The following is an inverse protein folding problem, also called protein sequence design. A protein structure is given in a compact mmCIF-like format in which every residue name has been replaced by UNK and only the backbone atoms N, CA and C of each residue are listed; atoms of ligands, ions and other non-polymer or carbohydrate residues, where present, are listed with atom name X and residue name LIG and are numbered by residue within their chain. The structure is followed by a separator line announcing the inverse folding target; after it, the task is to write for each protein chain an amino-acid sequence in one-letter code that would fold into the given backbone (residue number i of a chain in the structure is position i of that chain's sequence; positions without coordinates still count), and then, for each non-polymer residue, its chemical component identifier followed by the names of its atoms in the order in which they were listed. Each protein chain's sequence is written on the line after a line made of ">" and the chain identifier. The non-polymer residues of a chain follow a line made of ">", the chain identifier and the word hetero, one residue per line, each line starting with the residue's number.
data_IF_799632065423
#
_entry.id   IF_799632065423
#
_cell.length_a   1.000
_cell.length_b   1.000
_cell.length_c   1.000
_cell.angle_alpha   90.00
_cell.angle_beta   90.00
_cell.angle_gamma   90.00
#
_symmetry.space_group_name_H-M   'P 1'
#
loop_
_entity.id
_entity.type
_entity.pdbx_description
1 polymer ?
#
# COMPACT_ATOMS: atom_id res chain seq x y z
N UNK A 1 16.73 3.90 19.01
CA UNK A 1 16.47 4.11 17.39
C UNK A 1 17.84 5.60 17.25
N UNK A 2 18.96 4.85 16.57
CA UNK A 2 19.58 6.10 16.67
C UNK A 2 19.80 6.86 15.09
N UNK A 3 18.45 6.62 14.35
CA UNK A 3 18.18 7.53 13.35
C UNK A 3 16.77 8.40 14.99
N UNK A 4 17.45 9.86 15.15
CA UNK A 4 16.48 10.47 15.49
C UNK A 4 15.08 10.13 15.03
N UNK A 5 14.34 9.90 15.83
CA UNK A 5 12.97 9.19 15.58
C UNK A 5 11.92 10.00 14.64
N UNK A 6 12.18 9.71 13.02
CA UNK A 6 11.36 10.86 12.75
C UNK A 6 9.52 10.63 12.92
N UNK A 7 9.15 10.62 13.80
CA UNK A 7 7.92 10.44 14.62
C UNK A 7 7.03 10.54 13.36
N UNK A 8 5.84 9.98 13.66
CA UNK A 8 4.59 9.95 13.33
C UNK A 8 3.68 11.13 12.00
N UNK A 9 4.88 12.26 12.84
CA UNK A 9 4.04 14.09 12.57
C UNK A 9 5.58 13.68 11.11
N UNK A 10 6.23 13.16 11.01
CA UNK A 10 7.78 13.11 9.94
C UNK A 10 6.70 12.90 9.02
N UNK A 11 5.89 11.34 8.91
CA UNK A 11 5.66 11.02 7.90
C UNK A 11 4.15 11.55 7.34
N UNK A 12 3.33 12.04 8.01
CA UNK A 12 2.07 12.76 8.05
C UNK A 12 2.76 14.49 7.11
N UNK A 13 3.73 14.71 7.50
CA UNK A 13 4.13 16.36 6.64
C UNK A 13 4.54 15.73 5.79
N UNK A 14 4.96 14.62 5.48
CA UNK A 14 5.36 14.04 3.78
C UNK A 14 4.31 13.79 3.44
N UNK A 15 3.67 12.91 3.53
CA UNK A 15 2.06 12.92 2.69
C UNK A 15 1.47 13.83 2.22
N UNK A 16 1.56 15.49 3.38
CA UNK A 16 0.74 16.61 3.01
C UNK A 16 1.36 17.30 1.63
N UNK A 17 3.32 16.84 2.16
CA UNK A 17 3.72 17.91 0.99
C UNK A 17 3.76 16.88 -0.71
N UNK A 18 4.04 15.25 -0.37
CA UNK A 18 3.54 14.78 -1.25
C UNK A 18 2.03 14.89 -2.39
N UNK A 19 1.08 15.43 -1.46
CA UNK A 19 0.05 16.11 -2.18
C UNK A 19 -0.34 16.95 -2.36
N UNK A 20 0.66 17.77 -2.11
CA UNK A 20 0.93 19.47 -3.02
C UNK A 20 1.63 19.30 -3.75
N UNK A 21 2.40 18.22 -4.54
CA UNK A 21 3.45 17.96 -5.67
C UNK A 21 2.30 17.01 -6.59
N UNK A 22 1.29 16.82 -6.26
CA UNK A 22 0.14 15.89 -7.00
C UNK A 22 0.85 14.91 -6.87
N UNK A 23 1.42 13.96 -6.19
CA UNK A 23 2.09 12.95 -5.94
C UNK A 23 0.52 11.76 -5.73
N UNK A 24 -0.51 12.24 -4.04
CA UNK A 24 -1.10 11.20 -3.89
C UNK A 24 -2.68 11.14 -5.27
N UNK A 25 -2.58 11.83 -5.57
CA UNK A 25 -3.23 12.30 -6.53
C UNK A 25 -3.24 11.57 -8.68
N UNK A 26 -1.81 10.86 -8.44
CA UNK A 26 -1.00 10.38 -10.17
C UNK A 26 -2.06 9.78 -11.25
N UNK A 27 -2.68 8.82 -10.56
CA UNK A 27 -3.50 7.54 -10.94
C UNK A 27 -5.30 8.10 -10.72
N UNK A 28 -5.75 9.26 -10.04
CA UNK A 28 -6.76 10.05 -9.70
C UNK A 28 -7.62 10.91 -11.53
N UNK A 29 -8.55 10.53 -11.90
CA UNK A 29 -9.52 11.04 -12.59
C UNK A 29 -8.75 13.00 -12.53
N UNK A 30 -9.03 13.47 -13.20
CA UNK A 30 -8.52 15.06 -13.82
C UNK A 30 -10.23 15.99 -13.02
N UNK A 31 -11.14 14.99 -13.57
CA UNK A 31 -12.53 16.00 -12.49
C UNK A 31 -12.51 15.61 -11.72
N UNK A 32 -11.59 14.95 -10.99
CA UNK A 32 -12.12 14.81 -9.57
C UNK A 32 -10.47 15.28 -8.52
N UNK A 33 -9.99 16.21 -9.24
CA UNK A 33 -8.63 16.71 -8.73
C UNK A 33 -7.37 16.13 -8.94
N UNK A 34 -7.39 14.83 -9.64
CA UNK A 34 -5.80 13.96 -9.94
C UNK A 34 -5.00 14.73 -11.16
N UNK A 35 -4.21 13.72 -11.34
CA UNK A 35 -3.45 14.30 -12.51
C UNK A 35 -3.90 13.61 -14.04
N UNK A 36 -4.52 12.32 -13.60
CA UNK A 36 -5.04 11.60 -15.09
C UNK A 36 -4.37 10.80 -15.39
N UNK A 37 -3.39 10.29 -15.01
CA UNK A 37 -1.85 9.26 -15.19
C UNK A 37 -2.28 8.09 -15.65
N UNK A 38 -1.36 7.29 -16.48
CA UNK A 38 -1.63 5.64 -16.37
C UNK A 38 -1.02 5.55 -15.23
N UNK A 39 -1.66 3.99 -15.19
CA UNK A 39 -1.20 3.23 -14.67
C UNK A 39 0.30 2.95 -13.83
N UNK A 40 1.37 2.81 -15.39
CA UNK A 40 2.63 3.20 -15.46
C UNK A 40 3.46 4.05 -14.35
N UNK A 41 2.41 5.29 -14.87
CA UNK A 41 2.95 6.38 -13.68
C UNK A 41 2.85 5.93 -12.42
N UNK A 42 1.74 5.54 -11.64
CA UNK A 42 1.65 5.54 -10.50
C UNK A 42 2.33 4.45 -9.84
N UNK A 43 2.73 3.34 -10.70
CA UNK A 43 4.01 2.29 -10.13
C UNK A 43 5.25 2.89 -10.09
N UNK A 44 5.81 3.72 -10.65
CA UNK A 44 6.97 4.97 -10.88
C UNK A 44 7.32 5.38 -9.85
N UNK A 45 6.20 6.51 -9.51
CA UNK A 45 6.36 6.87 -8.44
C UNK A 45 5.98 5.85 -7.40
N UNK A 46 5.40 5.21 -7.09
CA UNK A 46 5.65 3.96 -5.93
C UNK A 46 7.27 3.52 -5.67
N UNK A 47 7.47 3.30 -7.18
CA UNK A 47 9.21 2.52 -6.96
C UNK A 47 9.89 3.53 -6.29
N UNK A 48 9.97 4.88 -6.85
CA UNK A 48 10.68 5.67 -6.61
C UNK A 48 11.05 6.50 -5.17
N UNK A 49 9.76 6.69 -4.71
CA UNK A 49 9.11 6.79 -3.64
C UNK A 49 9.75 6.09 -2.14
N UNK A 50 9.45 4.99 -2.48
CA UNK A 50 9.85 4.11 -1.38
C UNK A 50 11.43 3.83 -1.08
N UNK A 51 12.33 4.18 -1.91
CA UNK A 51 13.62 4.06 -1.74
C UNK A 51 14.25 5.42 -0.32
N UNK A 52 12.99 6.19 -0.90
CA UNK A 52 13.44 6.96 0.86
C UNK A 52 13.41 6.93 1.92
N UNK A 53 12.68 6.09 2.46
CA UNK A 53 11.56 5.29 3.17
C UNK A 53 10.74 4.59 3.65
N UNK A 54 10.86 3.10 4.07
CA UNK A 54 9.75 2.34 4.27
C UNK A 54 8.90 2.64 5.12
N UNK A 55 8.83 3.32 6.13
CA UNK A 55 7.70 3.92 6.76
C UNK A 55 6.39 4.80 6.18
N UNK A 56 7.24 5.86 5.17
CA UNK A 56 6.43 6.84 3.86
C UNK A 56 5.78 6.14 2.98
N UNK A 57 6.80 5.28 2.36
CA UNK A 57 5.92 4.32 1.44
C UNK A 57 5.26 3.63 1.75
N UNK A 58 5.48 3.00 2.83
CA UNK A 58 3.77 2.41 3.59
C UNK A 58 2.68 2.88 3.81
N UNK A 59 2.75 4.19 4.17
CA UNK A 59 1.49 5.38 4.53
C UNK A 59 1.01 5.75 3.18
N UNK A 60 2.12 6.13 2.25
CA UNK A 60 1.78 6.32 0.87
C UNK A 60 1.09 5.78 0.41
N UNK A 61 1.48 4.03 0.33
CA UNK A 61 0.87 2.97 -0.40
C UNK A 61 -0.66 2.59 0.43
N UNK A 62 -0.77 2.54 1.35
CA UNK A 62 -2.24 2.44 1.98
C UNK A 62 -2.88 4.11 1.43
N UNK A 63 -2.63 4.65 1.07
CA UNK A 63 -3.33 5.79 0.84
C UNK A 63 -3.77 6.18 -0.59
N UNK A 64 -3.00 5.84 -0.89
CA UNK A 64 -3.11 5.96 -2.77
C UNK A 64 -3.64 4.45 -3.28
N UNK A 65 -3.11 3.59 -2.67
CA UNK A 65 -3.54 2.30 -3.05
C UNK A 65 -4.96 1.76 -2.42
N UNK A 66 -4.44 1.33 -1.35
CA UNK A 66 -6.04 0.43 -1.20
C UNK A 66 -6.73 1.49 0.04
N UNK A 67 -6.62 3.30 0.36
CA UNK A 67 -7.53 3.90 1.04
C UNK A 67 -8.24 4.69 -0.02
N UNK A 68 -7.96 5.00 -1.52
CA UNK A 68 -8.72 5.82 -2.09
C UNK A 68 -9.18 4.93 -3.25
N UNK A 69 -8.90 3.83 -3.41
CA UNK A 69 -8.88 3.37 -4.99
C UNK A 69 -10.40 2.06 -4.69
N UNK A 70 -11.10 1.63 -3.35
CA UNK A 70 -12.21 0.87 -3.50
C UNK A 70 -13.48 2.52 -3.48
N UNK A 71 -13.35 3.81 -2.75
CA UNK A 71 -14.01 4.47 -3.80
C UNK A 71 -13.90 5.45 -5.07
N UNK A 72 -12.64 5.30 -5.68
CA UNK A 72 -12.64 5.45 -6.94
C UNK A 72 -13.40 4.18 -7.96
N UNK A 73 -12.92 3.38 -7.58
CA UNK A 73 -13.27 1.57 -8.50
C UNK A 73 -15.10 2.28 -8.49
N UNK A 74 -15.28 1.62 -7.15
CA UNK A 74 -16.71 1.41 -6.27
C UNK A 74 -17.59 2.34 -6.30
N UNK A 75 -17.20 3.70 -5.97
CA UNK A 75 -18.12 4.53 -5.56
C UNK A 75 -18.65 4.85 -6.60
N UNK A 76 -20.49 5.90 -6.03
CA UNK A 76 -21.34 6.55 -7.35
C UNK A 76 -20.61 7.54 -7.57
N UNK A 77 -21.07 8.42 -8.35
CA UNK A 77 -20.56 9.80 -8.67
C UNK A 77 -20.53 11.28 -7.54
N UNK A 78 -21.89 11.06 -6.66
CA UNK A 78 -21.94 11.79 -5.12
C UNK A 78 -20.77 11.41 -4.50
N UNK A 79 -20.42 10.15 -4.32
CA UNK A 79 -19.35 9.80 -2.83
C UNK A 79 -17.74 9.78 -3.99
N UNK A 80 -17.93 9.55 -5.21
CA UNK A 80 -16.46 10.09 -5.92
C UNK A 80 -16.04 12.11 -5.59
N UNK A 81 -17.45 12.48 -6.07
CA UNK A 81 -17.35 14.19 -5.73
C UNK A 81 -16.82 14.44 -4.63
N UNK A 82 -17.50 13.89 -3.37
CA UNK A 82 -17.14 14.40 -1.75
C UNK A 82 -15.86 13.99 -1.48
N UNK A 83 -15.66 12.77 -2.29
CA UNK A 83 -14.23 12.00 -0.84
C UNK A 83 -12.89 12.23 -2.06
N UNK A 84 -12.92 11.93 -3.24
CA UNK A 84 -12.01 12.01 -3.88
C UNK A 84 -11.18 13.20 -4.19
N UNK A 85 -11.66 14.41 -4.52
CA UNK A 85 -10.79 15.34 -4.75
C UNK A 85 -10.06 15.70 -3.27
N UNK A 86 -10.32 16.01 -1.88
CA UNK A 86 -10.07 15.72 -0.79
C UNK A 86 -8.64 14.38 -0.53
N UNK A 87 -8.96 13.57 -1.32
CA UNK A 87 -8.00 12.71 -1.02
C UNK A 87 -6.86 12.42 -2.14
N UNK A 88 -7.43 12.94 -3.24
CA UNK A 88 -5.99 13.28 -4.28
C UNK A 88 -4.96 14.27 -4.05
N UNK A 89 -5.33 15.26 -3.17
CA UNK A 89 -4.57 16.39 -2.74
C UNK A 89 -4.22 16.03 -1.40
N UNK A 90 -4.44 15.25 -0.84
CA UNK A 90 -4.15 14.61 0.58
C UNK A 90 -4.59 15.75 1.91
N UNK A 91 -5.71 16.28 1.92
CA UNK A 91 -6.53 17.27 2.74
C UNK A 91 -6.96 16.07 3.43
N UNK A 92 -7.50 15.15 3.40
CA UNK A 92 -7.58 13.69 3.89
C UNK A 92 -7.03 12.53 3.25
N UNK A 93 -6.68 11.82 4.91
CA UNK A 93 -6.10 10.73 4.57
C UNK A 93 -6.82 9.54 4.60
N UNK A 94 -6.77 8.37 3.38
CA UNK A 94 -7.48 6.96 3.53
C UNK A 94 -6.75 6.29 4.25
N UNK A 95 -7.75 5.43 5.41
CA UNK A 95 -6.81 3.80 5.84
C UNK A 95 -8.29 3.08 5.37
N UNK A 96 -7.86 1.41 4.71
CA UNK A 96 -8.78 0.67 4.94
C UNK A 96 -8.42 -0.35 5.96
N UNK A 97 -9.68 -0.23 6.58
CA UNK A 97 -10.04 -0.99 7.50
C UNK A 97 -10.86 -2.87 7.00
N UNK A 98 -9.67 -3.91 6.71
CA UNK A 98 -10.32 -5.11 6.35
C UNK A 98 -9.87 -5.92 7.63
N UNK A 99 -9.04 -6.37 8.15
CA UNK A 99 -8.38 -6.82 9.19
C UNK A 99 -9.06 -7.17 10.20
N UNK A 100 -9.03 -8.16 10.52
CA UNK A 100 -9.40 -8.25 12.17
C UNK A 100 -8.48 -9.58 13.04
N UNK A 101 -8.83 -9.27 14.24
CA UNK A 101 -8.15 -10.30 15.42
C UNK A 101 -8.25 -11.68 14.55
N UNK A 102 -9.29 -12.27 14.36
CA UNK A 102 -10.12 -13.46 13.76
C UNK A 102 -9.74 -13.53 12.40
N UNK A 103 -9.71 -12.64 11.24
CA UNK A 103 -10.36 -12.59 9.70
C UNK A 103 -8.65 -12.02 9.35
N UNK A 104 -7.73 -12.82 8.70
CA UNK A 104 -6.38 -12.34 7.90
C UNK A 104 -6.92 -12.44 6.80
N UNK A 105 -6.11 -13.73 6.27
CA UNK A 105 -5.79 -14.78 4.63
C UNK A 105 -7.54 -14.82 4.64
N UNK A 106 -8.53 -15.37 5.82
CA UNK A 106 -9.91 -15.46 5.52
C UNK A 106 -10.78 -14.22 5.92
N UNK A 107 -10.45 -13.23 4.66
CA UNK A 107 -11.14 -11.94 4.73
C UNK A 107 -12.52 -12.11 5.11
N UNK A 108 -13.30 -12.85 4.05
CA UNK A 108 -14.64 -12.59 4.22
C UNK A 108 -15.44 -13.20 5.60
N UNK A 109 -14.82 -13.57 6.57
CA UNK A 109 -15.18 -14.40 8.02
C UNK A 109 -14.81 -13.16 9.01
N UNK A 110 -14.69 -11.99 8.42
CA UNK A 110 -14.86 -10.88 9.68
C UNK A 110 -16.11 -10.75 10.45
N UNK A 111 -16.21 -10.46 11.11
CA UNK A 111 -16.73 -10.28 13.14
C UNK A 111 -17.47 -8.97 12.25
N UNK A 112 -17.10 -8.26 12.38
CA UNK A 112 -17.49 -6.76 12.21
C UNK A 112 -19.17 -6.44 11.83
N UNK A 113 -19.66 -6.15 12.43
CA UNK A 113 -21.15 -6.14 11.86
C UNK A 113 -21.76 -4.51 11.59
N UNK A 114 -22.40 -4.60 10.87
CA UNK A 114 -23.50 -3.44 10.14
C UNK A 114 -24.69 -3.73 10.27
N UNK A 115 -25.59 -2.63 10.94
CA UNK A 115 -27.16 -3.04 11.52
C UNK A 115 -27.67 -1.76 11.01
N UNK A 116 -28.82 -2.35 10.19
CA UNK A 116 -29.93 -1.11 9.73
C UNK A 116 -30.61 -0.25 10.79
N UNK A 117 -30.44 0.85 10.80
CA UNK A 117 -31.47 1.39 11.32
C UNK A 117 -32.85 1.37 11.84
N UNK A 118 -33.94 1.58 12.12
CA UNK A 118 -35.44 0.81 11.97
C UNK A 118 -36.30 2.45 11.34
N UNK A 119 -35.37 3.33 11.25
CA UNK A 119 -35.82 4.26 10.04
C UNK A 119 -34.84 4.26 8.74
N UNK A 120 -34.38 3.14 8.18
CA UNK A 120 -33.65 2.54 7.12
C UNK A 120 -32.59 3.78 6.57
N UNK A 121 -32.11 4.97 7.72
CA UNK A 121 -31.29 5.78 7.24
C UNK A 121 -29.50 5.61 7.30
N UNK A 122 -29.07 4.73 8.23
CA UNK A 122 -28.15 4.68 8.98
C UNK A 122 -28.13 3.39 9.12
N UNK A 123 -26.36 3.15 9.06
CA UNK A 123 -26.43 1.85 9.58
C UNK A 123 -25.25 1.86 11.30
N UNK A 124 -25.31 1.21 11.79
CA UNK A 124 -24.28 1.06 13.10
C UNK A 124 -23.42 0.33 12.93
N UNK A 125 -21.91 0.45 12.44
CA UNK A 125 -21.05 -0.47 12.86
C UNK A 125 -20.80 -0.97 14.03
N UNK A 126 -20.68 -1.62 14.65
CA UNK A 126 -20.36 -2.39 15.49
C UNK A 126 -18.57 -3.50 15.47
N UNK A 127 -17.63 -3.49 15.97
CA UNK A 127 -16.86 -4.73 15.72
C UNK A 127 -15.40 -3.75 16.18
N UNK A 128 -14.21 -4.78 15.96
CA UNK A 128 -12.72 -4.03 15.83
C UNK A 128 -11.91 -4.49 14.37
N UNK A 129 -11.40 -3.66 14.36
CA UNK A 129 -10.17 -3.37 12.93
C UNK A 129 -8.41 -3.75 13.56
N UNK A 130 -7.60 -4.48 12.84
CA UNK A 130 -6.62 -4.26 13.53
C UNK A 130 -5.67 -4.02 12.16
N UNK A 131 -4.79 -3.68 13.03
CA UNK A 131 -3.20 -3.36 12.14
C UNK A 131 -3.80 -2.84 10.96
N UNK A 132 -4.00 -1.68 11.25
CA UNK A 132 -4.65 -0.32 9.64
C UNK A 132 -3.64 0.19 10.03
N UNK A 133 -3.25 0.33 8.75
CA UNK A 133 -1.96 1.65 8.49
C UNK A 133 -2.63 3.19 8.08
N UNK A 134 -2.00 4.00 8.74
CA UNK A 134 -2.75 5.82 8.54
C UNK A 134 -3.94 5.76 9.48
N UNK A 135 -4.28 4.38 10.46
CA UNK A 135 -5.40 4.71 11.56
C UNK A 135 -5.14 5.99 12.25
N UNK A 136 -4.07 6.03 13.08
CA UNK A 136 -3.58 7.26 13.80
C UNK A 136 -4.06 8.94 13.08
N UNK A 137 -4.12 9.34 11.70
CA UNK A 137 -4.09 10.26 11.24
C UNK A 137 -4.99 10.69 10.12
N UNK A 138 -6.05 9.36 9.43
CA UNK A 138 -6.04 8.80 8.52
C UNK A 138 -7.72 9.54 9.11
N UNK A 139 -8.59 10.54 7.49
CA UNK A 139 -9.72 11.31 8.03
C UNK A 139 -11.13 9.93 7.39
N UNK A 140 -10.83 9.32 6.56
CA UNK A 140 -11.63 8.60 5.38
C UNK A 140 -11.09 6.81 5.81
N UNK A 141 -11.92 6.45 6.57
CA UNK A 141 -11.68 4.56 6.48
C UNK A 141 -12.91 3.78 5.03
N UNK A 142 -12.39 3.05 4.64
CA UNK A 142 -12.87 2.12 3.91
C UNK A 142 -13.33 0.68 4.78
N UNK A 143 -14.36 0.85 5.49
CA UNK A 143 -14.41 -0.05 6.91
C UNK A 143 -15.35 -1.53 5.80
N UNK A 144 -14.74 -2.67 6.15
CA UNK A 144 -15.68 -4.12 6.18
C UNK A 144 -16.28 -4.63 6.84
N UNK A 145 -17.70 -5.14 6.80
CA UNK A 145 -18.76 -5.10 7.81
C UNK A 145 -19.23 -6.33 7.23
N UNK A 146 -20.53 -7.21 8.07
CA UNK A 146 -21.25 -8.09 7.47
C UNK A 146 -22.68 -7.27 7.84
N UNK A 147 -23.80 -7.03 6.99
CA UNK A 147 -24.68 -6.82 7.64
C UNK A 147 -25.83 -7.63 7.52
N UNK A 148 -26.05 -7.00 9.29
CA UNK A 148 -27.12 -8.41 9.91
C UNK A 148 -26.59 -9.80 9.55
N UNK A 149 -27.14 -11.34 9.02
CA UNK A 149 -26.46 -12.39 8.55
C UNK A 149 -26.47 -12.87 7.39
N UNK A 150 -25.20 -11.68 6.51
CA UNK A 150 -25.12 -12.04 5.25
C UNK A 150 -24.23 -13.33 4.74
N UNK A 151 -24.09 -13.49 3.78
CA UNK A 151 -22.76 -14.47 3.82
C UNK A 151 -21.41 -13.95 3.64
N UNK A 152 -21.56 -12.56 2.95
CA UNK A 152 -20.59 -11.85 2.77
C UNK A 152 -20.44 -10.25 3.36
N UNK A 153 -19.37 -9.88 3.07
CA UNK A 153 -19.27 -8.46 3.80
C UNK A 153 -19.69 -7.67 2.56
N UNK A 154 -20.10 -6.14 3.38
CA UNK A 154 -20.12 -4.97 2.35
C UNK A 154 -19.06 -4.27 2.39
N UNK A 155 -18.48 -2.97 1.73
CA UNK A 155 -17.78 -1.99 2.17
C UNK A 155 -18.98 -1.00 2.88
N UNK A 156 -17.90 0.15 3.27
CA UNK A 156 -18.59 1.22 3.93
C UNK A 156 -17.69 2.43 3.70
N UNK A 157 -18.05 3.80 3.31
CA UNK A 157 -16.68 4.61 3.25
C UNK A 157 -17.10 5.32 4.71
N UNK A 158 -16.72 5.29 6.33
CA UNK A 158 -16.28 6.30 7.40
C UNK A 158 -15.73 7.13 7.42
N UNK A 159 -16.53 8.33 7.84
CA UNK A 159 -15.56 9.28 8.25
C UNK A 159 -15.06 8.76 10.03
N UNK A 160 -13.87 9.54 10.06
CA UNK A 160 -12.68 9.10 11.52
C UNK A 160 -13.33 10.24 12.03
N UNK A 161 -14.25 9.81 12.90
CA UNK A 161 -15.05 10.97 14.11
C UNK A 161 -15.16 10.11 15.43
N UNK A 162 -14.52 10.55 16.41
CA UNK A 162 -14.30 9.70 17.59
C UNK A 162 -16.02 10.20 18.22
N UNK A 163 -15.93 11.54 17.98
CA UNK A 163 -17.58 11.63 19.06
C UNK A 163 -18.88 10.63 17.84
N UNK A 164 -18.40 9.97 17.33
CA UNK A 164 -19.26 8.90 16.43
C UNK A 164 -18.85 7.53 17.05
N UNK A 165 -18.54 7.15 17.96
CA UNK A 165 -18.00 5.65 18.60
C UNK A 165 -16.83 5.44 18.20
N UNK A 166 -16.07 5.91 16.89
CA UNK A 166 -14.81 5.40 16.96
C UNK A 166 -13.56 6.11 17.90
N UNK A 167 -12.59 4.33 18.08
CA UNK A 167 -11.73 4.67 19.13
C UNK A 167 -10.41 3.94 18.57
N UNK A 168 -9.52 4.66 18.67
CA UNK A 168 -8.26 4.35 18.15
C UNK A 168 -7.33 3.78 19.24
N UNK A 169 -6.77 2.30 19.33
CA UNK A 169 -6.26 1.52 19.88
C UNK A 169 -4.61 2.65 19.67
N UNK A 170 -3.40 2.03 20.65
CA UNK A 170 -1.82 2.57 20.76
C UNK A 170 -1.51 2.14 18.96
N UNK A 171 -0.62 2.64 19.10
CA UNK A 171 0.58 2.40 17.60
C UNK A 171 1.16 0.80 18.12
N UNK A 172 0.72 0.25 17.16
CA UNK A 172 1.72 -1.23 16.92
C UNK A 172 2.75 -1.44 17.53
N UNK A 173 3.37 -2.11 18.16
CA UNK A 173 5.12 -2.43 18.19
C UNK A 173 5.35 -3.12 17.24
N UNK A 174 6.12 -2.88 16.02
CA UNK A 174 6.28 -3.24 14.86
C UNK A 174 7.95 -3.92 14.65
N UNK A 175 8.17 -4.97 14.10
CA UNK A 175 9.59 -5.37 13.20
C UNK A 175 10.24 -3.86 13.15
N UNK A 176 9.27 -3.28 11.65
CA UNK A 176 10.30 -2.29 11.11
C UNK A 176 8.96 -1.49 10.63
N UNK A 177 9.50 -0.27 9.98
CA UNK A 177 8.62 1.02 9.90
C UNK A 177 8.01 1.34 10.79
N UNK A 178 8.54 1.79 11.91
CA UNK A 178 8.10 2.64 13.01
C UNK A 178 7.79 3.53 12.90
N UNK A 179 7.82 4.36 12.09
CA UNK A 179 7.33 5.81 11.55
C UNK A 179 6.59 5.54 10.75
N UNK A 180 5.66 4.70 10.53
CA UNK A 180 4.24 4.57 10.16
C UNK A 180 3.35 4.47 11.27
N UNK A 181 2.34 5.18 10.99
CA UNK A 181 0.99 4.55 12.12
C UNK A 181 0.42 3.03 11.79
N UNK A 182 0.52 2.56 12.34
CA UNK A 182 -0.90 0.90 12.05
C UNK A 182 -1.47 1.20 13.75
N UNK A 183 -2.62 0.97 14.02
CA UNK A 183 -3.21 0.99 14.95
C UNK A 183 -4.27 0.06 14.90
N UNK A 184 -4.97 -0.46 15.96
CA UNK A 184 -6.58 -0.61 15.80
C UNK A 184 -7.17 0.02 16.37
N UNK A 185 -8.41 -0.19 15.52
CA UNK A 185 -9.77 0.62 15.62
C UNK A 185 -10.88 -0.10 15.84
N UNK A 186 -11.56 0.47 16.40
CA UNK A 186 -12.57 -0.27 17.83
C UNK A 186 -14.20 0.68 17.07
N UNK A 187 -15.24 0.12 16.89
CA UNK A 187 -16.37 0.63 16.66
C UNK A 187 -17.21 0.24 17.34
N UNK A 188 -18.09 1.63 18.04
CA UNK A 188 -19.16 1.14 19.17
C UNK A 188 -20.43 1.62 18.66
N UNK A 189 -20.78 1.05 17.46
CA UNK A 189 -22.27 1.71 17.01
C UNK A 189 -22.00 3.11 15.75
N UNK A 190 -20.97 2.98 15.54
CA UNK A 190 -20.56 3.66 14.22
C UNK A 190 -21.77 4.06 13.24
N UNK A 191 -21.86 5.30 13.47
CA UNK A 191 -23.04 5.95 12.70
C UNK A 191 -22.98 6.29 11.41
N UNK A 192 -23.38 5.75 10.46
CA UNK A 192 -22.78 5.70 8.51
C UNK A 192 -24.11 5.71 7.80
N UNK A 193 -24.29 7.06 7.49
CA UNK A 193 -25.22 7.00 6.61
C UNK A 193 -25.17 5.67 5.33
N UNK A 194 -26.80 5.43 4.82
CA UNK A 194 -26.85 4.48 4.30
C UNK A 194 -26.21 4.70 2.63
N UNK A 195 -26.02 6.15 2.25
CA UNK A 195 -25.30 6.29 1.17
C UNK A 195 -23.99 6.07 0.95
N UNK A 196 -23.30 6.05 2.34
CA UNK A 196 -22.06 5.84 2.08
C UNK A 196 -21.59 4.52 2.09
N UNK A 197 -22.76 3.45 1.72
CA UNK A 197 -22.06 2.18 1.53
C UNK A 197 -22.24 1.68 -0.20
N UNK A 198 -20.32 1.18 -0.14
CA UNK A 198 -19.75 1.06 -1.55
C UNK A 198 -20.54 0.10 -2.31
N UNK A 199 -20.91 0.44 -3.48
CA UNK A 199 -21.42 -0.77 -4.71
C UNK A 199 -22.94 -1.22 -3.74
N UNK A 200 -22.71 -2.39 -3.74
CA UNK A 200 -24.15 -3.06 -3.09
C UNK A 200 -23.67 -4.02 -2.56
N UNK A 201 -24.85 -4.51 -1.40
CA UNK A 201 -25.01 -5.24 -0.47
C UNK A 201 -24.49 -6.55 -0.89
N UNK A 202 -23.46 -7.12 0.19
CA UNK A 202 -22.54 -7.93 0.14
C UNK A 202 -21.61 -8.42 -1.01
N UNK A 203 -21.08 -6.94 -1.67
CA UNK A 203 -20.22 -6.75 -2.61
C UNK A 203 -18.43 -6.50 -1.94
N UNK A 204 -18.22 -6.57 -0.69
CA UNK A 204 -17.37 -6.48 -0.07
C UNK A 204 -16.24 -6.93 -0.31
N UNK A 205 -16.18 -8.33 -0.73
CA UNK A 205 -15.08 -9.40 -0.73
C UNK A 205 -14.75 -9.00 -1.76
N UNK A 206 -15.62 -8.74 -3.19
CA UNK A 206 -14.84 -8.43 -4.28
C UNK A 206 -14.21 -6.85 -4.05
N UNK A 207 -14.67 -6.04 -3.62
CA UNK A 207 -13.93 -4.66 -3.34
C UNK A 207 -12.54 -5.02 -2.97
N UNK A 208 -12.65 -5.51 -1.58
CA UNK A 208 -11.62 -5.92 -1.08
C UNK A 208 -10.46 -6.35 -2.23
N UNK A 209 -10.55 -7.36 -2.74
CA UNK A 209 -9.66 -8.53 -3.32
C UNK A 209 -9.18 -7.48 -4.76
N UNK A 210 -10.05 -6.46 -5.29
CA UNK A 210 -9.75 -5.93 -6.50
C UNK A 210 -9.26 -4.50 -6.09
N UNK A 211 -8.94 -3.65 -5.14
CA UNK A 211 -8.70 -2.71 -4.44
C UNK A 211 -6.92 -3.37 -3.67
N UNK A 212 -6.99 -4.82 -3.19
CA UNK A 212 -5.66 -5.69 -3.11
C UNK A 212 -4.67 -5.71 -4.14
N UNK A 213 -5.45 -6.01 -4.96
CA UNK A 213 -4.82 -6.45 -6.62
C UNK A 213 -4.14 -5.46 -7.20
N UNK A 214 -4.02 -3.92 -6.87
CA UNK A 214 -3.61 -2.94 -7.11
C UNK A 214 -2.71 -2.39 -6.36
N UNK A 215 -2.61 -2.94 -4.94
CA UNK A 215 -2.27 -3.06 -4.07
C UNK A 215 -0.58 -3.61 -4.02
N UNK A 216 -0.83 -4.89 -4.55
CA UNK A 216 -0.13 -5.71 -5.16
C UNK A 216 1.25 -5.57 -5.76
N UNK A 217 0.85 -4.89 -6.95
CA UNK A 217 1.34 -4.24 -8.21
C UNK A 217 2.59 -3.26 -7.09
N UNK A 218 1.95 -2.43 -6.62
CA UNK A 218 2.32 -0.80 -6.27
C UNK A 218 3.54 -1.35 -4.85
N UNK A 219 3.22 -2.67 -4.15
CA UNK A 219 4.00 -3.15 -3.13
C UNK A 219 5.21 -3.91 -4.15
N UNK A 220 5.15 -4.54 -5.41
CA UNK A 220 6.40 -5.09 -5.98
C UNK A 220 7.29 -4.14 -6.62
N UNK A 221 6.66 -2.37 -6.95
CA UNK A 221 7.26 -1.74 -7.13
C UNK A 221 8.24 -0.74 -6.00
N UNK A 222 7.52 -0.41 -5.02
CA UNK A 222 8.12 -0.38 -4.29
C UNK A 222 9.42 -0.98 -3.42
N UNK A 223 9.62 -2.12 -4.11
CA UNK A 223 10.64 -3.10 -3.44
C UNK A 223 12.00 -2.90 -4.33
N UNK A 224 11.59 -2.01 -5.38
CA UNK A 224 12.95 -2.18 -6.62
C UNK A 224 13.73 -1.24 -6.50
N UNK A 225 13.49 0.40 -5.62
CA UNK A 225 14.43 1.18 -5.67
C UNK A 225 15.40 0.83 -4.14
N UNK A 226 14.63 0.05 -3.13
CA UNK A 226 15.49 -0.46 -2.58
C UNK A 226 16.82 -1.34 -2.39
N UNK A 227 16.07 -2.76 -3.61
CA UNK A 227 17.20 -3.65 -4.32
C UNK A 227 18.40 -2.71 -4.91
N UNK A 228 18.02 -1.75 -6.02
CA UNK A 228 18.91 -0.81 -6.51
C UNK A 228 20.00 -0.04 -5.69
N UNK A 229 19.54 0.23 -4.50
CA UNK A 229 19.96 0.74 -3.72
C UNK A 229 21.11 -0.32 -3.06
N UNK A 230 20.65 -1.07 -2.60
CA UNK A 230 21.74 -2.44 -1.73
C UNK A 230 22.69 -3.14 -2.78
N UNK A 231 22.45 -3.39 -3.45
CA UNK A 231 23.22 -3.41 -4.97
C UNK A 231 23.75 -2.28 -4.84
N UNK A 232 23.65 -1.02 -5.02
CA UNK A 232 24.85 -0.06 -5.97
C UNK A 232 26.20 -0.11 -4.66
N UNK A 233 25.22 0.01 -3.45
CA UNK A 233 25.85 0.10 -1.95
C UNK A 233 27.41 -0.99 -1.75
N UNK A 234 26.58 -2.11 -2.15
CA UNK A 234 27.20 -3.44 -2.28
C UNK A 234 28.18 -3.45 -3.33
N UNK A 235 28.12 -2.88 -4.02
CA UNK A 235 29.39 -2.75 -5.31
C UNK A 235 30.18 -1.68 -5.05
N UNK A 236 30.12 -0.66 -4.07
CA UNK A 236 30.66 0.40 -3.68
C UNK A 236 31.74 0.09 -2.48
N UNK A 237 30.84 -0.63 -1.45
CA UNK A 237 31.94 -1.18 -0.91
C UNK A 237 32.93 -2.54 -0.63
N UNK A 238 32.15 -3.10 -2.05
CA UNK A 238 33.19 -4.24 -2.39
C UNK A 238 34.44 -3.67 -2.86
N UNK A 239 34.38 -2.45 -3.95
CA UNK A 239 35.21 -1.62 -4.41
C UNK A 239 36.22 -0.98 -3.52
N UNK A 240 35.70 -1.00 -2.22
CA UNK A 240 36.76 -0.02 -1.17
C UNK A 240 37.59 -0.99 -0.37
N UNK A 241 36.48 -2.14 -0.02
CA UNK A 241 36.84 -2.73 0.82
C UNK A 241 38.33 -3.98 0.94
N UNK A 242 39.55 -3.92 1.27
CA UNK A 242 40.48 -4.50 1.34
C UNK A 242 40.59 -5.51 2.25
N UNK A 243 40.36 -6.78 2.23
CA UNK A 243 41.03 -8.66 2.65
C UNK A 243 41.86 -9.33 2.27
N UNK A 244 42.75 -9.52 2.99
CA UNK A 244 43.64 -10.31 2.80
C UNK A 244 44.79 -10.14 1.42
N UNK A 245 45.08 -8.53 1.02
CA UNK A 245 45.80 -7.68 0.61
C UNK A 245 44.63 -7.43 -1.19
N UNK A 246 43.95 -7.97 -0.75
CA UNK A 246 43.04 -7.85 -2.53
C UNK A 246 41.52 -7.39 -2.25
N UNK A 247 41.03 -6.11 -2.84
CA UNK A 247 39.60 -5.74 -2.45
C UNK A 247 38.71 -7.08 -2.76
N UNK A 248 37.35 -7.18 -2.33
CA UNK A 248 36.55 -8.15 -1.92
C UNK A 248 35.81 -8.14 -2.99
N UNK A 249 35.67 -7.40 -3.98
CA UNK A 249 34.98 -7.74 -5.12
C UNK A 249 35.64 -8.89 -6.06
N UNK A 250 37.00 -9.15 -5.91
CA UNK A 250 37.63 -9.96 -6.98
C UNK A 250 37.35 -11.42 -6.19
N UNK A 251 36.87 -11.73 -5.24
CA UNK A 251 36.43 -12.40 -4.92
C UNK A 251 34.92 -13.03 -5.28
N UNK A 252 35.21 -14.49 -5.75
CA UNK A 252 34.16 -15.07 -6.65
C UNK A 252 32.83 -15.26 -6.18
N UNK A 253 32.97 -15.81 -4.59
CA UNK A 253 31.70 -15.50 -3.71
C UNK A 253 30.89 -13.98 -3.50
N UNK A 254 32.06 -13.10 -3.93
CA UNK A 254 31.05 -11.64 -3.78
C UNK A 254 30.58 -11.60 -5.28
N UNK A 255 31.22 -11.54 -6.02
CA UNK A 255 30.96 -11.77 -7.42
C UNK A 255 29.63 -12.41 -7.45
N UNK A 256 29.50 -13.41 -7.70
CA UNK A 256 27.86 -14.29 -7.49
C UNK A 256 27.05 -13.97 -6.62
N UNK A 257 27.05 -13.10 -5.05
CA UNK A 257 26.19 -12.77 -4.43
C UNK A 257 25.85 -11.51 -5.35
N UNK A 258 26.38 -10.16 -5.40
CA UNK A 258 26.14 -8.90 -6.55
C UNK A 258 25.48 -9.09 -7.84
N UNK A 259 26.29 -10.25 -8.61
CA UNK A 259 25.46 -10.73 -10.07
C UNK A 259 24.31 -11.14 -9.48
N UNK A 260 23.95 -11.84 -8.70
CA UNK A 260 22.31 -12.53 -8.53
C UNK A 260 21.32 -11.34 -8.26
N UNK A 261 21.79 -10.76 -6.81
CA UNK A 261 20.75 -9.15 -7.00
C UNK A 261 20.68 -8.45 -7.97
N UNK A 262 21.72 -7.99 -8.88
CA UNK A 262 21.20 -7.54 -10.02
C UNK A 262 20.84 -7.88 -10.82
N UNK A 263 20.27 -9.20 -11.14
CA UNK A 263 19.87 -10.22 -12.14
C UNK A 263 17.98 -10.50 -11.62
N UNK A 264 18.35 -10.93 -9.92
CA UNK A 264 16.69 -10.73 -9.79
C UNK A 264 16.10 -8.97 -9.50
N UNK A 265 16.88 -8.09 -8.85
CA UNK A 265 16.25 -6.74 -9.30
C UNK A 265 15.64 -6.41 -10.97
N UNK A 266 16.69 -6.70 -12.19
CA UNK A 266 16.85 -6.75 -13.22
C UNK A 266 15.13 -7.46 -13.18
N UNK A 267 15.14 -8.18 -13.06
CA UNK A 267 14.03 -9.22 -13.41
C UNK A 267 12.78 -8.64 -12.61
N UNK A 268 13.02 -8.40 -11.53
CA UNK A 268 11.78 -7.83 -10.63
C UNK A 268 11.28 -6.56 -11.46
N UNK A 269 11.73 -5.88 -11.64
CA UNK A 269 12.05 -4.40 -12.30
C UNK A 269 11.27 -4.80 -14.01
N UNK A 270 11.64 -5.37 -14.37
CA UNK A 270 11.38 -6.02 -15.87
C UNK A 270 9.86 -6.65 -16.18
N UNK A 271 9.64 -7.34 -15.16
CA UNK A 271 8.40 -7.42 -14.97
C UNK A 271 7.39 -6.85 -14.33
N UNK A 272 7.64 -6.23 -13.40
CA UNK A 272 6.56 -4.84 -12.90
C UNK A 272 6.69 -3.80 -13.72
N UNK A 273 6.96 -3.79 -14.38
CA UNK A 273 6.63 -2.57 -15.66
C UNK A 273 6.22 -3.01 -16.88
N UNK A 274 5.98 -4.37 -17.01
CA UNK A 274 5.44 -5.12 -18.13
C UNK A 274 4.51 -5.33 -18.06
N UNK A 275 3.96 -5.60 -16.25
CA UNK A 275 2.63 -6.40 -16.36
C UNK A 275 1.62 -4.77 -15.86
N UNK A 276 1.98 -3.54 -15.57
CA UNK A 276 2.01 -2.85 -15.37
C UNK A 276 1.16 -2.10 -16.90
N UNK A 277 1.56 -1.51 -17.62
CA UNK A 277 1.94 -1.62 -19.17
C UNK A 277 0.61 -2.30 -19.69
N UNK A 278 0.32 -3.81 -19.29
CA UNK A 278 -0.16 -5.25 -19.95
C UNK A 278 -1.50 -4.59 -19.07
N UNK A 279 -1.75 -4.29 -18.12
CA UNK A 279 -3.29 -3.90 -17.52
C UNK A 279 -3.52 -2.52 -18.36
N UNK A 280 -2.88 -1.39 -18.23
CA UNK A 280 -2.82 -0.19 -18.99
C UNK A 280 -3.14 -0.81 -20.55
N UNK A 281 -2.69 -1.44 -21.09
CA UNK A 281 -3.46 -1.20 -22.64
C UNK A 281 -4.33 -2.44 -22.69
N UNK A 282 -4.54 -3.03 -21.75
CA UNK A 282 -5.99 -3.97 -21.62
C UNK A 282 -7.16 -2.66 -21.24
N UNK A 283 -6.83 -1.66 -20.39
CA UNK A 283 -7.98 -0.79 -19.77
C UNK A 283 -8.07 0.12 -20.88
N UNK A 284 -7.32 0.67 -22.17
CA UNK A 284 -7.66 1.17 -22.86
C UNK A 284 -8.61 0.35 -23.89
N UNK A 285 -8.06 -0.91 -24.24
CA UNK A 285 -8.89 -1.77 -25.26
C UNK A 285 -10.08 -2.16 -24.64
N UNK A 286 -10.51 -2.46 -23.50
CA UNK A 286 -11.62 -2.34 -23.01
C UNK A 286 -12.36 -0.46 -23.33
N UNK A 287 -11.90 -0.04 -23.17
CA UNK A 287 -12.67 1.44 -23.10
C UNK A 287 -13.19 1.74 -24.74
N UNK A 288 -11.47 1.29 -25.44
CA UNK A 288 -12.31 1.21 -27.06
C UNK A 288 -13.06 0.44 -27.57
N UNK A 289 -13.45 -0.76 -26.99
CA UNK A 289 -14.55 -1.91 -26.90
C UNK A 289 -15.96 -1.12 -26.56
N UNK A 290 -16.28 0.23 -26.23
CA UNK A 290 -17.06 0.81 -25.44
C UNK A 290 -17.06 0.48 -24.21
N UNK A 291 -16.71 -0.28 -23.41
CA UNK A 291 -16.97 0.43 -21.51
C UNK A 291 -16.70 1.31 -21.24
N UNK A 292 -17.69 1.99 -20.45
CA UNK A 292 -17.56 2.91 -19.57
C UNK A 292 -15.95 2.83 -18.24
N UNK A 293 -15.36 3.99 -18.25
CA UNK A 293 -13.90 4.14 -17.47
C UNK A 293 -13.70 3.44 -16.32
N UNK A 294 -14.86 2.99 -15.63
CA UNK A 294 -15.12 2.53 -13.95
C UNK A 294 -14.80 1.11 -14.45
N UNK A 295 -16.09 0.25 -15.25
CA UNK A 295 -15.90 -1.16 -16.06
C UNK A 295 -14.46 -1.34 -16.45
N UNK A 296 -14.01 -0.85 -17.25
CA UNK A 296 -12.60 -0.97 -18.13
C UNK A 296 -11.55 -1.21 -17.06
N UNK A 297 -11.77 -0.04 -15.98
CA UNK A 297 -10.30 -0.41 -15.27
C UNK A 297 -10.57 -1.52 -13.83
N UNK A 298 -11.86 -1.44 -13.42
CA UNK A 298 -11.96 -3.20 -12.95
C UNK A 298 -11.65 -3.89 -13.40
N UNK A 299 -12.12 -4.56 -15.07
CA UNK A 299 -11.85 -5.28 -15.35
C UNK A 299 -10.25 -5.80 -16.25
N UNK A 300 -9.84 -4.86 -16.49
CA UNK A 300 -8.20 -4.38 -16.80
C UNK A 300 -7.08 -5.18 -15.35
N UNK A 301 -7.73 -5.09 -14.48
CA UNK A 301 -6.94 -4.81 -13.46
C UNK A 301 -7.24 -6.69 -12.86
N UNK A 302 -8.70 -6.76 -12.59
CA UNK A 302 -9.04 -8.21 -12.36
C UNK A 302 -8.44 -9.40 -13.39
N UNK A 303 -8.32 -9.38 -14.83
CA UNK A 303 -7.73 -10.03 -15.22
C UNK A 303 -6.46 -10.24 -15.26
N UNK A 304 -5.50 -9.20 -14.12
CA UNK A 304 -4.08 -9.59 -14.15
C UNK A 304 -3.73 -9.79 -12.75
N UNK A 305 -5.06 -10.15 -11.94
CA UNK A 305 -4.67 -10.21 -10.46
C UNK A 305 -3.81 -11.55 -10.08
N UNK A 306 -3.90 -12.98 -11.21
CA UNK A 306 -2.50 -13.77 -11.13
C UNK A 306 -0.74 -13.03 -10.97
N UNK A 307 -0.71 -12.23 -12.04
CA UNK A 307 0.67 -11.87 -12.78
C UNK A 307 0.53 -10.83 -11.20
N UNK A 308 -0.20 -9.64 -10.56
CA UNK A 308 0.05 -8.72 -8.94
C UNK A 308 0.42 -10.15 -8.21
N UNK A 309 -0.11 -10.79 -7.66
CA UNK A 309 0.37 -12.12 -6.44
C UNK A 309 1.57 -12.47 -6.86
N UNK A 310 1.84 -12.99 -8.09
CA UNK A 310 3.77 -13.69 -8.37
C UNK A 310 4.38 -12.44 -8.19
N UNK A 311 4.49 -10.98 -8.41
CA UNK A 311 5.00 -9.90 -8.36
C UNK A 311 4.90 -9.69 -7.21
N UNK A 312 4.16 -9.47 -6.36
CA UNK A 312 4.06 -9.03 -5.03
C UNK A 312 4.86 -9.96 -4.06
N UNK A 313 4.73 -11.29 -4.37
CA UNK A 313 5.67 -12.52 -3.39
C UNK A 313 6.93 -12.17 -3.80
N UNK A 314 7.20 -12.79 -5.74
CA UNK A 314 8.53 -12.34 -6.15
C UNK A 314 9.34 -11.45 -5.61
N UNK A 315 9.06 -10.13 -6.09
CA UNK A 315 9.93 -9.44 -5.87
C UNK A 315 9.96 -8.87 -4.42
N UNK A 316 8.89 -9.09 -3.42
CA UNK A 316 9.37 -8.95 -2.07
C UNK A 316 10.31 -9.85 -1.24
N UNK A 317 10.23 -11.11 -1.82
CA UNK A 317 11.52 -11.75 -1.56
C UNK A 317 12.80 -11.86 -1.79
N UNK A 318 12.85 -11.15 -3.48
CA UNK A 318 13.94 -10.77 -3.95
C UNK A 318 14.57 -9.27 -3.23
N UNK A 319 13.83 -8.62 -2.79
CA UNK A 319 14.40 -7.43 -1.73
C UNK A 319 14.68 -8.09 -0.74
N UNK A 320 14.20 -9.21 -0.19
CA UNK A 320 14.82 -9.52 1.75
C UNK A 320 16.02 -10.44 1.17
N UNK A 321 15.82 -11.08 0.17
CA UNK A 321 17.47 -11.66 0.10
C UNK A 321 18.40 -10.47 -0.79
N UNK A 322 18.03 -9.31 -1.17
CA UNK A 322 19.33 -8.56 -1.91
C UNK A 322 19.94 -7.98 -0.35
N UNK A 323 18.52 -7.50 1.25
CA UNK A 323 19.35 -6.63 2.20
C UNK A 323 20.29 -8.32 2.74
N UNK A 324 19.64 -9.17 2.83
CA UNK A 324 20.36 -10.11 3.48
C UNK A 324 21.80 -10.40 3.07
N UNK A 325 22.04 -10.47 1.42
CA UNK A 325 23.19 -10.65 0.95
C UNK A 325 24.13 -9.25 0.82
N UNK A 326 23.16 -8.09 1.12
CA UNK A 326 24.00 -7.08 1.32
C UNK A 326 24.56 -6.93 2.32
N UNK A 327 23.86 -6.86 3.56
CA UNK A 327 24.46 -7.70 5.10
C UNK A 327 25.55 -7.90 5.24
N UNK A 328 25.57 -9.54 4.53
CA UNK A 328 26.51 -10.13 4.46
C UNK A 328 28.08 -9.89 3.73
N UNK A 329 27.59 -9.10 2.74
CA UNK A 329 28.92 -8.14 2.34
C UNK A 329 29.69 -7.21 2.76
N UNK A 330 28.91 -6.55 3.51
CA UNK A 330 29.29 -5.64 4.10
C UNK A 330 29.89 -6.11 5.69
N UNK A 331 29.24 -7.81 5.96
CA UNK A 331 30.27 -8.27 7.43
C UNK A 331 29.57 -7.61 8.50
N UNK A 332 30.58 -7.54 9.15
CA UNK A 332 30.18 -6.86 10.54
C UNK A 332 29.80 -5.45 10.46
N UNK A 333 29.83 -4.68 9.79
CA UNK A 333 29.77 -3.35 9.34
C UNK A 333 28.06 -3.50 8.75
N UNK A 334 27.83 -4.85 8.08
CA UNK A 334 26.08 -5.04 7.94
C UNK A 334 25.72 -4.87 9.09
N UNK A 335 25.83 -4.64 10.28
CA UNK A 335 25.05 -5.41 11.69
C UNK A 335 25.19 -3.76 12.69
N UNK A 336 25.79 -2.86 11.85
CA UNK A 336 26.19 -1.71 12.72
C UNK A 336 25.14 -0.43 12.11
N UNK A 337 24.68 -0.15 12.90
CA UNK A 337 24.21 1.60 12.54
C UNK A 337 24.82 2.24 11.57
N UNK A 338 26.12 2.17 11.87
CA UNK A 338 26.96 3.17 10.92
C UNK A 338 26.96 2.77 9.62
N UNK A 339 26.38 1.91 8.92
CA UNK A 339 25.96 2.08 7.07
C UNK A 339 24.53 1.47 7.08
N UNK A 340 24.12 2.13 5.74
CA UNK A 340 22.44 1.39 5.90
C UNK A 340 21.87 0.56 5.66
N UNK A 341 23.10 -0.77 5.98
CA UNK A 341 22.55 -2.13 5.50
C UNK A 341 21.20 -2.27 6.46
N UNK A 342 21.52 -2.07 7.61
CA UNK A 342 20.53 -2.28 8.77
C UNK A 342 19.39 -1.51 8.48
N UNK A 343 18.84 -0.43 7.63
CA UNK A 343 18.12 -0.29 7.59
C UNK A 343 17.10 -0.44 6.18
N UNK A 344 17.78 -1.12 5.51
CA UNK A 344 17.54 -1.96 4.16
C UNK A 344 16.67 -3.04 4.72
N UNK A 345 16.85 -3.54 6.08
CA UNK A 345 16.32 -5.30 6.48
C UNK A 345 15.01 -5.13 6.93
N UNK A 346 15.54 -3.97 8.29
CA UNK A 346 14.23 -3.12 8.66
C UNK A 346 12.96 -2.67 8.14
N UNK A 347 13.22 -1.92 6.73
CA UNK A 347 12.13 -1.72 6.25
C UNK A 347 11.22 -2.29 5.13
N UNK A 348 12.31 -3.38 5.22
CA UNK A 348 11.59 -5.15 4.36
C UNK A 348 10.52 -5.39 5.01
#
# INVERSE_FOLDING_TARGET
>A
DPIPSRGLGDVYKRQEKAGNLGFLGVGVPEEYGGLGMPLTSSVLVCDYFSGSSGSTSTAFGAHTGIGTMPILLYGNEEQKKKYIPKLATGEHIGAYCLTEPSAGSDANNGKTKAELSDDGKFYFITGQKMWISNAGFADILTVFARIENDKNISAFIVENNPENGIELGNEESKLGIHSSSTRQIFFNKTKVPVENMLSERGNGFKIAMNALNIGRIKLAAACLDAERRIVTSSVQYANEREQFKTKIIEFGAIQEKIAKMAMDTYVGESATYRASKDIEDRIENLKSDGKNHQDAELRGVEEYAIECSILKVAVSEDAQNCADQGIQIFGGMGYSTDTPMELSLIHI
#
